data_IF_089123452356
#
_entry.id   IF_089123452356
#
_cell.length_a   1.000
_cell.length_b   1.000
_cell.length_c   1.000
_cell.angle_alpha   90.00
_cell.angle_beta   90.00
_cell.angle_gamma   90.00
#
_symmetry.space_group_name_H-M   'P 1'
#
loop_
_entity.id
_entity.type
_entity.pdbx_description
1 polymer ?
#
# COMPACT_ATOMS: atom_id res chain seq x y z
N UNK A 1 6.76 -53.98 32.47
CA UNK A 1 7.61 -54.39 32.00
C UNK A 1 7.46 -53.40 30.61
N UNK A 2 8.80 -52.65 29.95
CA UNK A 2 8.63 -51.68 29.34
C UNK A 2 8.58 -52.34 27.84
N UNK A 3 7.66 -51.99 27.18
CA UNK A 3 7.96 -53.02 25.73
C UNK A 3 9.23 -52.11 24.90
N UNK A 4 10.21 -53.00 23.76
CA UNK A 4 11.37 -52.17 23.11
C UNK A 4 10.77 -52.63 21.84
N UNK A 5 10.51 -51.41 20.97
CA UNK A 5 10.05 -51.17 19.66
C UNK A 5 11.58 -51.12 19.12
N UNK A 6 11.87 -52.74 18.51
CA UNK A 6 12.89 -52.54 17.99
C UNK A 6 12.59 -51.97 16.20
N UNK A 7 13.06 -50.88 16.23
CA UNK A 7 13.20 -50.06 14.79
C UNK A 7 14.32 -50.59 14.00
N UNK A 8 14.10 -51.23 13.20
CA UNK A 8 15.43 -51.55 12.12
C UNK A 8 15.44 -50.27 11.06
N UNK A 9 16.80 -50.04 11.51
CA UNK A 9 17.35 -48.99 10.68
C UNK A 9 18.15 -49.49 9.15
N UNK A 10 17.70 -49.41 8.25
CA UNK A 10 17.97 -49.64 6.93
C UNK A 10 18.93 -48.98 5.93
N UNK A 11 20.20 -48.54 6.00
CA UNK A 11 20.99 -48.26 5.62
C UNK A 11 20.73 -48.23 4.61
N UNK A 12 20.05 -46.73 3.41
CA UNK A 12 20.20 -46.73 2.41
C UNK A 12 21.29 -46.41 2.11
N UNK A 13 21.93 -47.28 0.85
CA UNK A 13 23.40 -47.03 0.16
C UNK A 13 23.18 -45.45 -0.77
N UNK A 14 24.67 -45.21 -0.33
CA UNK A 14 25.03 -44.52 -1.57
C UNK A 14 25.07 -43.96 -2.87
N UNK A 15 24.46 -43.51 -3.74
CA UNK A 15 24.80 -43.22 -5.10
C UNK A 15 24.78 -41.91 -5.22
N UNK A 16 26.36 -41.64 -5.83
CA UNK A 16 27.14 -40.10 -6.62
C UNK A 16 26.58 -40.32 -7.65
N UNK A 17 25.83 -38.89 -8.33
CA UNK A 17 25.81 -38.30 -9.40
C UNK A 17 24.56 -36.60 -9.09
N UNK A 18 24.54 -36.13 -8.40
CA UNK A 18 23.82 -34.77 -8.60
C UNK A 18 24.14 -33.85 -9.65
N UNK A 19 23.70 -33.97 -10.73
CA UNK A 19 24.27 -32.83 -11.94
C UNK A 19 24.35 -31.65 -11.56
N UNK A 20 25.60 -30.86 -11.89
CA UNK A 20 25.72 -29.38 -11.41
C UNK A 20 25.33 -28.78 -12.42
N UNK A 21 23.72 -28.45 -11.86
CA UNK A 21 23.23 -27.56 -12.35
C UNK A 21 23.84 -25.98 -12.13
N UNK A 22 24.43 -25.32 -13.48
CA UNK A 22 25.09 -24.07 -13.23
C UNK A 22 24.16 -23.08 -13.01
N UNK A 23 24.86 -22.59 -11.53
CA UNK A 23 24.37 -21.88 -10.69
C UNK A 23 23.89 -20.37 -11.81
N UNK A 24 23.05 -20.50 -12.08
CA UNK A 24 22.28 -19.05 -12.45
C UNK A 24 22.49 -18.19 -10.76
N UNK A 25 22.75 -17.25 -11.27
CA UNK A 25 22.91 -15.93 -9.64
C UNK A 25 21.78 -15.54 -9.14
N UNK A 26 20.64 -15.82 -9.89
CA UNK A 26 19.22 -14.64 -10.14
C UNK A 26 18.53 -15.33 -9.50
N UNK A 27 18.33 -17.07 -9.09
CA UNK A 27 17.24 -17.98 -8.90
C UNK A 27 17.38 -18.34 -7.35
N UNK A 28 17.58 -17.51 -6.18
CA UNK A 28 17.64 -18.00 -5.35
C UNK A 28 16.24 -18.36 -4.48
N UNK A 29 15.28 -17.49 -4.67
CA UNK A 29 13.64 -17.96 -3.45
C UNK A 29 13.29 -19.73 -4.68
N UNK A 30 13.06 -19.75 -5.34
CA UNK A 30 12.40 -20.71 -5.96
C UNK A 30 13.22 -22.22 -5.83
N UNK A 31 14.53 -21.77 -5.74
CA UNK A 31 15.47 -22.96 -5.36
C UNK A 31 15.06 -24.00 -4.33
N UNK A 32 15.26 -25.77 -4.45
CA UNK A 32 15.19 -26.32 -3.21
C UNK A 32 15.96 -25.97 -2.18
N UNK A 33 15.00 -25.31 -0.77
CA UNK A 33 15.56 -24.87 0.30
C UNK A 33 17.17 -25.53 0.48
N UNK A 34 17.55 -26.85 0.25
CA UNK A 34 18.68 -27.33 0.51
C UNK A 34 20.19 -26.58 -0.57
N UNK A 35 19.66 -26.17 -0.96
CA UNK A 35 20.92 -25.10 -2.35
C UNK A 35 20.36 -23.78 -2.36
N UNK A 36 19.73 -23.29 -1.57
CA UNK A 36 19.73 -21.59 -1.17
C UNK A 36 20.76 -21.26 -0.79
N UNK A 37 21.64 -19.82 -1.17
CA UNK A 37 22.59 -19.66 -0.35
C UNK A 37 21.96 -19.29 1.40
N UNK A 38 23.21 -19.55 1.92
CA UNK A 38 23.27 -19.91 3.46
C UNK A 38 22.47 -21.09 4.00
N UNK A 39 22.78 -22.34 3.28
CA UNK A 39 21.96 -23.37 3.63
C UNK A 39 23.35 -24.79 3.42
N UNK A 40 23.65 -25.61 3.96
CA UNK A 40 22.98 -25.87 5.47
C UNK A 40 23.73 -23.92 6.56
N UNK A 41 23.06 -23.67 7.52
CA UNK A 41 23.71 -22.96 8.27
C UNK A 41 24.86 -23.18 9.22
N UNK A 42 26.01 -22.58 9.21
CA UNK A 42 26.71 -22.76 10.24
C UNK A 42 26.95 -22.55 11.20
N UNK A 43 25.61 -21.63 12.06
CA UNK A 43 25.62 -21.64 13.40
C UNK A 43 23.79 -21.24 13.40
N UNK A 44 23.02 -22.11 14.03
CA UNK A 44 21.39 -21.74 14.04
C UNK A 44 21.11 -20.46 14.68
N UNK A 45 20.49 -19.39 14.24
CA UNK A 45 19.94 -18.43 14.90
C UNK A 45 19.45 -18.15 16.14
N UNK A 46 19.80 -18.17 17.52
CA UNK A 46 19.76 -17.90 18.63
C UNK A 46 19.41 -16.38 18.88
N UNK A 47 17.23 -15.67 18.69
CA UNK A 47 17.33 -15.00 19.30
C UNK A 47 17.28 -14.49 20.68
N UNK A 48 17.79 -13.89 20.85
CA UNK A 48 17.99 -13.34 22.19
C UNK A 48 16.62 -13.16 22.76
N UNK A 49 16.26 -13.48 24.06
CA UNK A 49 15.01 -13.37 25.27
C UNK A 49 14.42 -11.82 24.98
N UNK A 50 13.10 -12.09 24.68
CA UNK A 50 12.60 -10.61 24.39
C UNK A 50 12.63 -9.86 23.34
N UNK A 51 14.08 -10.88 21.99
CA UNK A 51 13.73 -9.67 20.88
C UNK A 51 12.15 -10.10 20.00
N UNK A 52 11.73 -10.41 20.62
CA UNK A 52 10.25 -10.50 19.21
C UNK A 52 9.04 -9.90 20.68
N UNK A 53 8.78 -8.01 20.24
CA UNK A 53 7.69 -7.91 20.91
C UNK A 53 6.51 -8.15 20.02
N UNK A 54 5.39 -7.85 20.74
CA UNK A 54 3.83 -7.92 19.91
C UNK A 54 3.82 -6.37 19.11
N UNK A 55 3.66 -6.53 17.72
CA UNK A 55 3.30 -5.13 17.34
C UNK A 55 1.80 -4.73 17.87
N UNK A 56 2.04 -3.29 18.31
CA UNK A 56 0.74 -2.53 19.08
C UNK A 56 0.31 -1.96 17.29
N UNK A 57 -1.04 -2.21 16.85
CA UNK A 57 -1.76 -1.56 16.08
C UNK A 57 -2.14 -0.23 16.24
N UNK A 58 -1.66 0.58 15.13
CA UNK A 58 -2.24 2.07 15.24
C UNK A 58 -4.06 1.94 14.90
N UNK A 59 -4.57 2.82 15.68
CA UNK A 59 -6.29 3.34 15.26
C UNK A 59 -6.24 4.62 14.62
N UNK A 60 -7.12 4.73 13.75
CA UNK A 60 -7.56 5.78 12.99
C UNK A 60 -8.94 6.67 13.53
N UNK A 61 -8.30 7.68 13.24
CA UNK A 61 -9.86 8.49 13.57
C UNK A 61 -10.55 8.62 12.11
N UNK A 62 -10.06 9.02 11.15
CA UNK A 62 -10.10 9.10 9.89
C UNK A 62 -10.37 7.66 9.00
N UNK A 63 -11.24 7.67 8.03
CA UNK A 63 -11.20 6.73 7.04
C UNK A 63 -10.11 6.68 6.50
N UNK A 64 -9.45 5.37 6.26
CA UNK A 64 -8.12 4.55 6.00
C UNK A 64 -8.65 3.86 4.44
N UNK A 65 -8.19 4.00 3.13
CA UNK A 65 -8.82 3.09 2.66
C UNK A 65 -7.62 2.11 2.43
N UNK A 66 -7.98 0.37 1.84
CA UNK A 66 -7.11 -0.26 1.65
C UNK A 66 -7.61 -0.91 0.61
N UNK A 67 -6.66 -1.83 0.37
CA UNK A 67 -7.32 -2.73 -0.97
C UNK A 67 -7.91 -3.90 -0.50
N UNK A 68 -8.70 -4.21 -1.62
CA UNK A 68 -10.14 -5.23 -0.97
C UNK A 68 -9.82 -6.72 -0.72
N UNK A 69 -8.49 -7.10 -1.17
CA UNK A 69 -8.00 -8.50 -0.77
C UNK A 69 -7.27 -7.93 0.90
N UNK A 70 -7.18 -7.17 1.12
CA UNK A 70 -5.97 -7.23 2.42
C UNK A 70 -7.86 -7.64 3.36
N UNK A 71 -6.73 -8.22 4.22
CA UNK A 71 -8.46 -8.77 5.74
C UNK A 71 -7.52 -7.52 6.63
N UNK A 72 -6.95 -7.55 7.25
CA UNK A 72 -6.36 -6.67 7.96
C UNK A 72 -5.68 -5.62 7.78
N UNK A 73 -5.41 -3.74 8.37
CA UNK A 73 -4.66 -3.19 7.95
C UNK A 73 -3.37 -3.45 8.79
N UNK A 74 -2.00 -3.14 7.63
CA UNK A 74 -1.02 -3.15 8.17
C UNK A 74 -0.57 -2.01 9.44
N UNK A 75 0.19 -2.69 10.65
CA UNK A 75 0.28 -2.26 12.26
C UNK A 75 0.24 -0.31 11.85
N UNK A 76 1.19 0.27 11.08
CA UNK A 76 0.91 1.18 10.83
C UNK A 76 0.58 1.48 9.05
N UNK A 77 -0.03 3.12 9.14
CA UNK A 77 -0.14 3.41 8.02
C UNK A 77 -0.78 5.17 7.74
N UNK A 78 -0.63 5.65 6.92
CA UNK A 78 -0.75 7.13 7.15
C UNK A 78 -1.82 7.77 7.34
N UNK A 79 -2.19 8.88 8.01
CA UNK A 79 -3.32 9.57 8.65
C UNK A 79 -3.70 11.12 8.24
N UNK A 80 -2.24 11.61 7.88
CA UNK A 80 -1.86 13.28 7.72
C UNK A 80 -3.32 13.36 6.73
N UNK A 81 -3.32 12.93 5.64
CA UNK A 81 -4.01 13.61 4.54
C UNK A 81 -5.72 12.76 4.69
N UNK A 82 -6.37 12.58 5.15
CA UNK A 82 -7.66 12.45 5.49
C UNK A 82 -8.49 12.90 4.17
N UNK A 83 -9.35 11.81 3.69
CA UNK A 83 -10.09 12.22 2.59
C UNK A 83 -11.03 12.93 2.39
N UNK A 84 -11.62 14.10 2.14
CA UNK A 84 -12.09 14.82 2.32
C UNK A 84 -12.47 15.71 0.38
N UNK A 85 -13.40 16.09 0.58
CA UNK A 85 -14.48 16.64 -0.63
C UNK A 85 -14.78 15.89 -1.23
N UNK A 86 -14.88 16.40 -2.66
CA UNK A 86 -15.26 15.49 -4.06
C UNK A 86 -13.84 14.49 -4.43
N UNK A 87 -12.70 14.61 -4.18
CA UNK A 87 -11.19 14.35 -4.24
C UNK A 87 -11.62 12.93 -3.13
N UNK A 88 -11.89 12.92 -1.90
CA UNK A 88 -12.21 11.77 -1.08
C UNK A 88 -13.64 10.94 -1.25
N UNK A 89 -14.27 11.44 -2.22
CA UNK A 89 -15.59 10.06 -2.56
C UNK A 89 -14.83 9.38 -3.82
N UNK A 90 -14.10 10.34 -4.56
CA UNK A 90 -13.23 9.34 -6.02
C UNK A 90 -12.51 8.43 -5.36
N UNK A 91 -11.86 9.05 -4.20
CA UNK A 91 -10.93 8.01 -3.58
C UNK A 91 -11.10 6.72 -3.30
N UNK A 92 -12.39 6.84 -2.24
CA UNK A 92 -13.60 6.20 -1.84
C UNK A 92 -13.86 4.93 -2.55
N UNK A 93 -14.36 5.54 -4.20
CA UNK A 93 -15.27 4.65 -4.99
C UNK A 93 -13.57 3.75 -5.95
N UNK A 94 -12.43 4.39 -5.82
CA UNK A 94 -11.34 3.77 -6.50
C UNK A 94 -10.60 2.60 -5.59
N UNK A 95 -10.66 2.46 -4.36
CA UNK A 95 -10.33 1.39 -3.43
C UNK A 95 -11.49 0.57 -3.24
N UNK A 96 -13.13 1.07 -4.10
CA UNK A 96 -14.27 -0.41 -3.91
C UNK A 96 -13.93 -1.26 -5.06
N UNK A 97 -12.58 -0.40 -6.30
CA UNK A 97 -12.18 -1.38 -7.37
C UNK A 97 -10.64 -2.34 -7.03
N UNK A 98 -10.68 -3.61 -7.24
CA UNK A 98 -9.34 -4.16 -7.25
C UNK A 98 -8.37 -3.56 -8.02
N UNK A 99 -7.14 -3.41 -7.33
CA UNK A 99 -5.98 -2.52 -8.18
C UNK A 99 -5.35 -3.13 -8.79
N UNK A 100 -5.70 -4.40 -9.64
CA UNK A 100 -5.26 -4.85 -11.04
C UNK A 100 -6.38 -4.28 -12.52
N UNK A 101 -7.35 -4.04 -11.80
CA UNK A 101 -8.04 -3.07 -12.65
C UNK A 101 -7.35 -2.11 -13.33
N UNK A 102 -7.81 -1.19 -14.27
CA UNK A 102 -6.82 0.50 -14.79
C UNK A 102 -7.51 1.32 -14.32
N UNK A 103 -9.15 0.92 -14.10
CA UNK A 103 -9.96 1.78 -13.39
C UNK A 103 -9.98 2.00 -12.47
N UNK A 104 -9.28 1.50 -11.31
CA UNK A 104 -8.88 1.82 -9.98
C UNK A 104 -7.41 3.04 -10.14
N UNK A 105 -6.94 2.83 -10.75
CA UNK A 105 -5.46 4.17 -10.76
C UNK A 105 -6.30 5.00 -11.72
N UNK A 106 -6.75 4.81 -13.00
CA UNK A 106 -7.12 6.31 -13.78
C UNK A 106 -7.96 7.15 -12.06
N UNK A 107 -9.17 6.21 -11.56
CA UNK A 107 -9.51 7.38 -10.53
C UNK A 107 -8.91 7.80 -9.45
N UNK A 108 -7.71 6.89 -9.52
CA UNK A 108 -7.20 7.97 -7.92
C UNK A 108 -6.14 9.20 -8.82
N UNK A 109 -6.19 8.84 -10.26
CA UNK A 109 -5.05 10.19 -10.86
C UNK A 109 -6.48 11.21 -11.13
N UNK A 110 -7.50 10.73 -11.30
CA UNK A 110 -8.30 12.23 -11.04
C UNK A 110 -8.57 12.78 -9.80
N UNK A 111 -8.81 11.81 -8.91
CA UNK A 111 -9.04 12.39 -7.76
C UNK A 111 -7.89 13.08 -7.05
N UNK A 112 -6.27 13.18 -7.71
CA UNK A 112 -5.22 13.71 -7.60
C UNK A 112 -5.41 15.04 -7.87
N UNK A 113 -5.97 15.49 -9.52
CA UNK A 113 -6.48 16.58 -10.51
C UNK A 113 -7.84 17.07 -9.45
N UNK A 114 -8.68 16.78 -9.24
CA UNK A 114 -9.47 17.01 -8.44
C UNK A 114 -9.39 18.26 -7.01
N UNK A 115 -8.22 17.20 -6.44
CA UNK A 115 -7.82 17.66 -5.36
C UNK A 115 -7.35 18.83 -5.67
N UNK A 116 -6.58 19.14 -6.24
CA UNK A 116 -5.82 20.21 -6.81
C UNK A 116 -6.62 21.75 -6.77
N UNK A 117 -7.59 20.84 -7.98
CA UNK A 117 -8.29 22.12 -8.36
C UNK A 117 -9.47 22.76 -7.23
N UNK A 118 -10.02 21.59 -6.43
CA UNK A 118 -10.80 22.16 -4.71
C UNK A 118 -10.04 23.07 -4.28
N UNK A 119 -8.37 23.13 -4.03
CA UNK A 119 -7.92 23.52 -3.41
C UNK A 119 -7.36 25.33 -3.92
N UNK A 120 -7.17 25.36 -5.48
CA UNK A 120 -6.93 26.18 -5.82
C UNK A 120 -8.77 27.12 -5.85
N UNK A 121 -9.52 26.46 -6.15
CA UNK A 121 -11.32 26.95 -6.16
C UNK A 121 -11.33 27.76 -4.38
N UNK A 122 -11.42 26.97 -3.94
CA UNK A 122 -11.05 27.32 -2.64
C UNK A 122 -10.43 28.45 -1.65
N UNK A 123 -8.93 28.54 -2.55
CA UNK A 123 -8.12 29.63 -2.39
C UNK A 123 -8.25 31.07 -2.98
N UNK A 124 -8.96 30.79 -4.11
CA UNK A 124 -9.40 31.75 -5.00
C UNK A 124 -10.58 32.79 -5.13
N UNK A 125 -11.40 31.69 -4.77
CA UNK A 125 -12.96 32.45 -4.57
C UNK A 125 -12.85 33.49 -3.41
N UNK A 126 -12.33 33.57 -2.20
CA UNK A 126 -12.76 34.96 -1.29
C UNK A 126 -12.20 36.40 -2.51
N UNK A 127 -11.40 36.08 -2.77
CA UNK A 127 -10.47 37.01 -3.76
C UNK A 127 -11.27 37.36 -4.99
N UNK A 128 -11.85 36.32 -5.90
CA UNK A 128 -12.80 36.60 -7.31
C UNK A 128 -14.21 37.42 -6.93
N UNK A 129 -14.30 36.52 -5.95
CA UNK A 129 -16.23 37.18 -5.62
C UNK A 129 -16.26 38.29 -5.43
N UNK A 130 -15.37 39.77 -4.67
CA UNK A 130 -15.52 40.57 -4.59
C UNK A 130 -15.24 41.69 -6.14
N UNK A 131 -14.29 40.70 -6.46
CA UNK A 131 -13.47 41.48 -7.85
C UNK A 131 -14.74 41.41 -9.11
N UNK A 132 -15.39 40.71 -8.97
CA UNK A 132 -16.41 40.08 -9.89
C UNK A 132 -17.76 41.16 -9.61
N UNK A 133 -18.08 41.28 -8.51
CA UNK A 133 -19.14 42.21 -7.90
C UNK A 133 -19.05 43.92 -8.23
N UNK A 134 -17.53 44.35 -7.99
CA UNK A 134 -17.04 45.55 -8.34
C UNK A 134 -17.60 45.50 -9.64
N UNK A 135 -16.95 44.80 -10.82
CA UNK A 135 -16.89 44.94 -12.29
C UNK A 135 -18.23 45.08 -12.25
N UNK A 136 -19.29 44.02 -12.23
CA UNK A 136 -20.80 44.29 -12.58
C UNK A 136 -21.62 45.31 -11.92
N UNK A 137 -21.04 45.92 -10.35
CA UNK A 137 -21.45 46.75 -10.42
C UNK A 137 -21.04 48.54 -11.14
N UNK A 138 -19.90 48.05 -11.17
CA UNK A 138 -19.40 49.50 -12.03
C UNK A 138 -19.79 49.27 -13.96
N UNK A 139 -20.18 47.95 -14.02
CA UNK A 139 -20.79 48.30 -15.65
C UNK A 139 -22.43 48.52 -15.55
N UNK A 140 -23.04 48.16 -14.14
CA UNK A 140 -24.50 48.57 -14.52
C UNK A 140 -24.62 50.01 -14.47
N UNK A 141 -23.67 50.71 -13.45
CA UNK A 141 -23.35 52.33 -13.27
C UNK A 141 -23.30 52.51 -14.55
N UNK A 142 -22.10 52.13 -14.98
CA UNK A 142 -21.88 53.11 -16.49
C UNK A 142 -22.86 52.90 -17.63
N UNK A 143 -23.51 52.00 -17.79
CA UNK A 143 -24.57 51.59 -18.80
C UNK A 143 -26.13 52.55 -18.25
N UNK A 144 -26.14 52.75 -16.75
CA UNK A 144 -27.13 53.90 -16.29
C UNK A 144 -27.06 55.40 -16.26
N UNK A 145 -25.89 55.59 -16.69
CA UNK A 145 -25.18 56.72 -17.00
C UNK A 145 -25.17 57.33 -18.52
N UNK A 146 -25.57 56.45 -19.19
CA UNK A 146 -25.75 56.32 -21.20
C UNK A 146 -27.15 56.15 -21.39
N UNK A 147 -28.20 56.21 -20.48
CA UNK A 147 -29.42 56.34 -20.61
C UNK A 147 -29.87 57.48 -20.43
#
# INVERSE_FOLDING_TARGET
MPQKTTRKSSRAKNGHAKARAKANPTSAVDQDPANRPGVPMETAPKPLAGARAPIALQHAEVPVFKHAGRKQMPPVFGTAQPPKGLSGLLRKAAYAKPDHKPGHWMLLMLADRVDVWEHRLRKSLPWAAPSAAVLVAGGLMWRGRRA
#
